data_IF_676672162429
#
_entry.id   IF_676672162429
#
_cell.length_a   1.000
_cell.length_b   1.000
_cell.length_c   1.000
_cell.angle_alpha   90.00
_cell.angle_beta   90.00
_cell.angle_gamma   90.00
#
_symmetry.space_group_name_H-M   'P 1'
#
loop_
_entity.id
_entity.type
_entity.pdbx_description
1 polymer ?
#
# COMPACT_ATOMS: atom_id res chain seq x y z
N UNK A 1 27.15 -8.08 19.36
CA UNK A 1 26.47 -8.16 20.29
C UNK A 1 26.13 -9.46 20.43
N UNK A 2 26.41 -10.19 21.31
CA UNK A 2 26.46 -12.16 21.31
C UNK A 2 24.63 -12.13 21.36
N UNK A 3 24.18 -12.83 20.61
CA UNK A 3 22.93 -13.30 20.70
C UNK A 3 22.34 -13.68 22.45
N UNK A 4 21.85 -12.54 22.83
CA UNK A 4 21.43 -12.89 24.28
C UNK A 4 20.68 -13.77 24.45
N UNK A 5 20.60 -15.10 24.82
CA UNK A 5 19.87 -15.88 25.19
C UNK A 5 19.15 -15.77 25.84
N UNK A 6 17.99 -15.80 26.00
CA UNK A 6 16.56 -15.76 27.23
C UNK A 6 16.77 -15.92 28.87
N UNK A 7 17.86 -16.74 28.63
CA UNK A 7 18.95 -16.64 29.93
C UNK A 7 19.92 -15.73 30.40
N UNK A 8 20.84 -15.40 29.37
CA UNK A 8 21.13 -14.24 29.29
C UNK A 8 20.29 -12.80 29.58
N UNK A 9 19.22 -12.51 28.59
CA UNK A 9 18.33 -11.18 29.09
C UNK A 9 18.06 -11.99 30.31
N UNK A 10 17.85 -12.97 31.40
CA UNK A 10 17.11 -13.16 32.76
C UNK A 10 18.38 -12.64 33.49
N UNK A 11 19.48 -12.91 32.85
CA UNK A 11 20.52 -12.93 34.34
C UNK A 11 20.78 -11.36 34.07
N UNK A 12 20.32 -10.47 33.21
CA UNK A 12 20.51 -9.24 33.00
C UNK A 12 19.63 -8.31 34.11
N UNK A 13 18.10 -8.73 34.17
CA UNK A 13 17.22 -8.59 35.17
C UNK A 13 18.16 -8.76 36.87
N UNK A 14 18.67 -10.18 36.80
CA UNK A 14 19.00 -10.29 38.04
C UNK A 14 20.77 -9.47 38.45
N UNK A 15 21.08 -9.16 37.08
CA UNK A 15 22.75 -8.65 37.08
C UNK A 15 22.34 -7.35 36.03
N UNK A 16 22.15 -6.54 36.44
CA UNK A 16 22.08 -4.90 35.40
C UNK A 16 23.18 -4.49 35.30
N UNK A 17 24.28 -4.88 35.97
CA UNK A 17 25.80 -3.99 35.55
C UNK A 17 26.78 -4.87 34.76
N UNK A 18 25.77 -5.88 34.02
CA UNK A 18 26.18 -7.29 33.19
C UNK A 18 27.36 -7.76 33.49
N UNK A 19 27.52 -7.70 34.55
CA UNK A 19 29.35 -8.92 35.06
C UNK A 19 29.34 -10.16 35.04
N UNK A 20 28.01 -10.79 35.44
CA UNK A 20 27.76 -12.32 35.42
C UNK A 20 27.81 -12.38 33.53
N UNK A 21 27.72 -11.56 32.30
CA UNK A 21 27.98 -12.24 31.00
C UNK A 21 28.88 -11.25 30.26
N UNK A 22 29.60 -10.56 31.17
CA UNK A 22 31.22 -9.88 30.76
C UNK A 22 30.49 -9.01 29.61
N UNK A 23 30.00 -8.15 30.05
CA UNK A 23 29.26 -6.90 29.23
C UNK A 23 29.56 -5.70 29.63
N UNK A 24 30.16 -5.67 31.18
CA UNK A 24 29.97 -4.55 31.99
C UNK A 24 30.89 -3.30 31.05
N UNK A 25 32.16 -3.65 30.27
CA UNK A 25 32.86 -2.96 29.64
C UNK A 25 32.12 -2.18 28.06
N UNK A 26 30.98 -2.43 28.00
CA UNK A 26 30.08 -1.64 27.13
C UNK A 26 29.27 -0.79 27.36
N UNK A 27 28.93 -0.61 28.18
CA UNK A 27 28.25 0.13 29.15
C UNK A 27 28.74 1.82 28.55
N UNK A 28 30.10 1.96 28.54
CA UNK A 28 30.92 3.32 28.22
C UNK A 28 30.44 3.42 26.46
N UNK A 29 29.48 2.34 25.57
CA UNK A 29 29.36 2.74 24.33
C UNK A 29 27.38 4.27 24.54
N UNK A 30 26.92 3.47 25.37
CA UNK A 30 25.87 4.25 26.05
C UNK A 30 25.89 5.68 26.34
N UNK A 31 26.95 6.05 27.16
CA UNK A 31 27.47 7.23 26.81
C UNK A 31 27.26 8.26 25.95
N UNK A 32 27.08 7.92 24.37
CA UNK A 32 26.95 9.05 23.14
C UNK A 32 25.25 8.98 23.37
N UNK A 33 24.21 8.38 24.22
CA UNK A 33 22.87 8.55 24.15
C UNK A 33 22.46 9.83 24.99
N UNK A 34 21.56 11.02 24.99
CA UNK A 34 21.14 11.37 25.72
C UNK A 34 20.77 10.75 26.88
N UNK A 35 20.44 11.56 28.11
CA UNK A 35 20.58 11.12 29.53
C UNK A 35 21.34 9.84 30.23
N UNK A 36 22.61 9.75 29.23
CA UNK A 36 22.79 8.52 29.48
C UNK A 36 23.23 8.01 30.83
N UNK A 37 24.12 9.68 32.04
CA UNK A 37 24.25 9.40 33.45
C UNK A 37 22.60 9.22 34.34
N UNK A 38 21.38 9.06 33.42
CA UNK A 38 20.19 8.92 34.08
C UNK A 38 19.89 7.55 33.93
N UNK A 39 19.79 6.86 32.94
CA UNK A 39 19.11 5.43 32.02
C UNK A 39 19.91 4.71 31.66
N UNK A 40 21.43 4.80 31.50
CA UNK A 40 22.25 3.62 31.26
C UNK A 40 23.20 3.69 31.72
N UNK A 41 23.22 3.58 33.03
CA UNK A 41 24.37 3.10 34.43
C UNK A 41 24.16 2.08 34.14
N UNK A 42 23.41 1.29 33.78
CA UNK A 42 23.16 -0.38 33.58
C UNK A 42 22.40 -0.69 32.37
N UNK A 43 21.85 -1.66 32.83
CA UNK A 43 21.33 -2.77 31.31
C UNK A 43 19.49 -2.38 31.78
N UNK A 44 19.21 -2.25 32.74
CA UNK A 44 17.96 -2.60 33.10
C UNK A 44 16.54 -1.92 32.40
N UNK A 45 17.28 -0.66 32.05
CA UNK A 45 16.47 0.32 31.56
C UNK A 45 16.04 -0.06 29.75
N UNK A 46 17.48 -0.29 29.16
CA UNK A 46 17.52 -0.83 27.98
C UNK A 46 17.07 -2.65 27.61
N UNK A 47 17.21 -3.17 28.75
CA UNK A 47 16.61 -4.70 29.00
C UNK A 47 15.34 -4.21 28.80
N UNK A 48 14.79 -3.52 29.89
CA UNK A 48 13.09 -3.27 29.80
C UNK A 48 12.94 -2.71 28.55
N UNK A 49 13.15 -1.55 27.71
CA UNK A 49 12.81 -1.10 26.71
C UNK A 49 12.72 -1.82 25.70
N UNK A 50 14.21 -2.77 25.28
CA UNK A 50 13.88 -3.70 24.53
C UNK A 50 12.48 -4.59 24.59
N UNK A 51 12.43 -5.35 25.58
CA UNK A 51 11.12 -6.24 25.73
C UNK A 51 10.08 -5.46 25.95
N UNK A 52 9.75 -4.46 25.82
CA UNK A 52 8.28 -3.50 25.69
C UNK A 52 8.28 -3.33 24.37
N UNK A 53 9.06 -2.56 23.73
CA UNK A 53 8.82 -1.84 22.65
C UNK A 53 9.22 -3.51 21.67
N UNK A 54 10.04 -4.43 21.73
CA UNK A 54 10.01 -5.02 20.29
C UNK A 54 9.73 -6.16 20.85
N UNK A 55 9.34 -6.52 22.07
CA UNK A 55 8.70 -7.89 22.86
C UNK A 55 7.07 -8.12 22.67
N UNK A 56 7.18 -7.42 24.00
CA UNK A 56 5.45 -7.58 24.40
C UNK A 56 4.39 -6.90 23.49
N UNK A 57 5.00 -5.48 22.46
CA UNK A 57 3.95 -4.74 21.54
C UNK A 57 4.43 -6.38 20.23
N UNK A 58 4.99 -6.79 19.86
CA UNK A 58 5.10 -7.73 18.66
C UNK A 58 4.08 -8.83 18.94
N UNK A 59 3.88 -9.71 20.45
CA UNK A 59 3.09 -10.66 20.76
C UNK A 59 1.54 -9.80 20.84
N UNK A 60 1.16 -8.31 21.31
CA UNK A 60 0.21 -7.89 20.99
C UNK A 60 -0.46 -7.75 19.39
N UNK A 61 0.27 -7.39 18.91
CA UNK A 61 0.05 -7.39 17.33
C UNK A 61 -0.05 -8.36 16.63
N UNK A 62 0.50 -9.61 17.28
CA UNK A 62 0.20 -11.09 16.63
C UNK A 62 -1.23 -11.12 16.74
N UNK A 63 -1.54 -11.37 18.00
CA UNK A 63 -2.67 -11.52 18.47
C UNK A 63 -3.93 -10.80 17.96
N UNK A 64 -3.35 -9.37 17.70
CA UNK A 64 -4.60 -9.11 16.82
C UNK A 64 -4.89 -9.24 15.87
N UNK A 65 -3.81 -9.94 14.73
CA UNK A 65 -3.68 -10.46 13.50
C UNK A 65 -4.48 -11.48 13.55
N UNK A 66 -4.21 -12.66 14.27
CA UNK A 66 -4.76 -13.69 14.37
C UNK A 66 -6.54 -13.50 14.46
N UNK A 67 -6.76 -12.56 15.42
CA UNK A 67 -8.36 -11.92 15.59
C UNK A 67 -8.64 -11.26 14.39
N UNK A 68 -7.78 -11.02 13.17
CA UNK A 68 -8.35 -10.47 12.41
C UNK A 68 -8.51 -8.88 12.43
N UNK A 69 -8.03 -8.24 13.25
CA UNK A 69 -8.31 -6.79 13.70
C UNK A 69 -7.62 -6.25 12.94
N UNK A 70 -7.92 -4.89 12.62
CA UNK A 70 -7.11 -3.68 11.35
C UNK A 70 -5.86 -3.27 12.26
N UNK A 71 -6.28 -2.94 13.51
CA UNK A 71 -5.31 -2.51 14.59
C UNK A 71 -4.08 -3.42 14.72
N UNK A 72 -3.90 -4.76 14.28
CA UNK A 72 -3.04 -5.60 14.72
C UNK A 72 -2.21 -5.54 13.32
N UNK A 73 -2.82 -5.29 11.80
CA UNK A 73 -1.60 -4.88 11.04
C UNK A 73 -1.15 -3.17 10.92
N UNK A 74 -2.23 -2.52 11.48
CA UNK A 74 -1.21 -1.26 11.84
C UNK A 74 -0.25 -0.91 12.67
N UNK A 75 -0.15 -2.02 14.01
CA UNK A 75 0.71 -1.85 14.66
C UNK A 75 2.09 -2.88 14.05
N UNK A 76 2.11 -4.02 13.88
CA UNK A 76 2.84 -5.02 13.17
C UNK A 76 3.83 -4.24 12.17
N UNK A 77 2.98 -3.18 11.16
CA UNK A 77 3.68 -2.39 10.30
C UNK A 77 4.33 -1.52 10.74
N UNK A 78 4.09 -0.89 12.50
CA UNK A 78 4.91 0.44 13.12
C UNK A 78 6.11 -0.51 13.81
N UNK A 79 5.93 -1.42 14.23
CA UNK A 79 6.60 -2.26 14.85
C UNK A 79 7.87 -2.48 14.07
N UNK A 80 7.73 -2.82 12.78
CA UNK A 80 9.06 -2.85 11.87
C UNK A 80 9.65 -1.68 12.07
N UNK A 81 9.12 -0.72 12.02
CA UNK A 81 9.82 0.72 12.01
C UNK A 81 10.48 0.97 13.37
N UNK A 82 9.72 0.55 14.69
CA UNK A 82 10.74 0.73 15.84
C UNK A 82 11.87 -0.11 15.97
N UNK A 83 11.62 -1.33 15.23
CA UNK A 83 12.69 -2.21 15.39
C UNK A 83 14.19 -1.65 14.22
N UNK A 84 13.87 -1.05 13.37
CA UNK A 84 14.64 -0.80 12.28
C UNK A 84 15.43 0.23 12.94
N UNK A 85 14.70 1.10 13.60
CA UNK A 85 15.12 2.99 14.52
C UNK A 85 15.75 2.26 15.34
N UNK A 86 15.91 0.85 16.45
CA UNK A 86 16.30 0.59 17.48
C UNK A 86 17.75 -0.17 17.43
N UNK A 87 17.77 -0.94 16.17
CA UNK A 87 19.27 -0.81 15.51
C UNK A 87 20.11 -0.26 14.63
N UNK A 88 18.94 0.81 13.98
CA UNK A 88 20.31 1.97 13.74
C UNK A 88 20.49 2.82 14.54
N UNK A 89 20.06 3.09 16.21
CA UNK A 89 20.92 3.32 17.31
C UNK A 89 22.01 2.57 17.76
N UNK A 90 22.04 1.02 17.36
CA UNK A 90 22.77 0.30 17.65
C UNK A 90 24.16 0.46 17.14
N UNK A 91 24.03 0.56 15.50
CA UNK A 91 24.68 1.34 14.53
C UNK A 91 25.42 2.62 14.40
N UNK A 92 24.78 2.93 15.37
CA UNK A 92 25.24 4.48 15.78
C UNK A 92 26.47 4.03 17.16
N UNK A 93 25.74 3.47 17.89
CA UNK A 93 26.84 3.47 19.21
C UNK A 93 27.81 2.15 19.00
N UNK A 94 27.55 0.80 18.26
CA UNK A 94 28.71 0.18 18.45
C UNK A 94 29.40 -0.15 17.01
N UNK A 95 30.36 -0.59 17.09
CA UNK A 95 31.30 -1.40 15.55
C UNK A 95 29.91 -2.38 15.17
N UNK A 96 30.05 -2.64 13.56
CA UNK A 96 29.20 -3.29 12.64
C UNK A 96 28.96 -4.56 13.05
N UNK A 97 27.88 -5.08 13.60
CA UNK A 97 27.91 -6.82 13.54
C UNK A 97 27.05 -6.64 12.94
N UNK A 98 27.24 -7.98 12.13
CA UNK A 98 26.24 -9.20 11.13
C UNK A 98 24.43 -9.38 11.71
N UNK A 99 24.88 -9.81 13.09
CA UNK A 99 23.42 -10.02 13.69
C UNK A 99 22.78 -8.58 13.85
N UNK A 100 23.34 -7.46 13.99
CA UNK A 100 22.35 -6.53 13.54
C UNK A 100 21.92 -5.90 12.27
N UNK A 101 22.66 -6.42 10.90
CA UNK A 101 21.69 -6.41 9.72
C UNK A 101 20.59 -7.53 9.52
N UNK A 102 20.54 -8.39 10.31
CA UNK A 102 20.15 -9.52 10.11
C UNK A 102 18.74 -8.97 10.75
N UNK A 103 18.57 -8.35 11.88
CA UNK A 103 17.21 -7.57 12.99
C UNK A 103 17.02 -6.45 12.00
N UNK A 104 18.06 -5.86 11.12
CA UNK A 104 17.89 -4.31 10.56
C UNK A 104 16.65 -5.00 9.46
N UNK A 105 17.48 -6.15 8.91
CA UNK A 105 16.41 -6.65 7.27
C UNK A 105 15.33 -7.32 7.90
N UNK A 106 14.94 -8.22 9.47
CA UNK A 106 13.83 -8.53 10.05
C UNK A 106 12.84 -7.49 10.12
N UNK A 107 13.25 -6.30 10.52
CA UNK A 107 12.19 -4.95 10.43
C UNK A 107 11.54 -4.48 9.68
N UNK A 108 12.92 -4.08 8.40
CA UNK A 108 12.43 -3.80 7.41
C UNK A 108 11.30 -4.84 6.78
N UNK A 109 11.70 -6.01 6.80
CA UNK A 109 10.67 -7.07 6.10
C UNK A 109 9.20 -7.14 6.79
N UNK A 110 9.42 -7.27 8.35
CA UNK A 110 8.19 -6.74 8.91
C UNK A 110 7.37 -5.70 8.62
N UNK A 111 7.78 -4.32 8.38
CA UNK A 111 7.22 -3.54 7.79
C UNK A 111 6.48 -3.57 6.44
N UNK A 112 7.39 -4.05 5.55
CA UNK A 112 7.00 -4.12 4.18
C UNK A 112 5.79 -5.12 4.23
N UNK A 113 5.84 -6.39 5.08
CA UNK A 113 4.82 -7.86 4.70
C UNK A 113 3.77 -7.11 5.51
N UNK A 114 3.72 -6.30 6.82
CA UNK A 114 3.04 -5.22 7.82
C UNK A 114 2.39 -4.23 6.80
N UNK A 115 2.91 -3.76 5.92
CA UNK A 115 1.85 -2.92 5.41
C UNK A 115 1.34 -3.26 3.97
N UNK A 116 1.44 -4.28 3.54
CA UNK A 116 0.74 -5.22 1.90
C UNK A 116 -0.24 -5.38 2.95
N UNK A 117 -0.27 -6.47 4.26
CA UNK A 117 -1.35 -7.17 4.46
C UNK A 117 -2.22 -6.24 5.47
N UNK A 118 -1.68 -4.82 5.59
CA UNK A 118 -2.82 -3.40 5.55
C UNK A 118 -3.97 -3.29 4.72
N UNK A 119 -3.03 -2.82 3.90
CA UNK A 119 -3.69 -2.63 2.47
C UNK A 119 -4.88 -3.87 2.10
N UNK A 120 -3.98 -5.12 1.87
CA UNK A 120 -4.87 -5.75 2.02
C UNK A 120 -6.52 -6.09 2.27
N UNK A 121 -6.10 -5.92 3.58
CA UNK A 121 -7.58 -6.04 4.53
C UNK A 121 -8.34 -4.85 4.77
N UNK A 122 -7.73 -3.46 4.26
CA UNK A 122 -8.19 -2.65 3.77
C UNK A 122 -9.10 -2.43 2.70
N UNK A 123 -8.49 -3.19 1.45
CA UNK A 123 -9.30 -3.84 0.26
C UNK A 123 -10.39 -4.65 0.58
N UNK A 124 -10.24 -5.94 1.31
CA UNK A 124 -11.16 -6.67 1.72
C UNK A 124 -12.38 -6.71 2.46
N UNK A 125 -12.37 -5.32 2.79
CA UNK A 125 -13.68 -4.73 3.88
C UNK A 125 -13.78 -3.54 3.56
N UNK A 126 -13.80 -2.85 2.12
CA UNK A 126 -14.00 -1.93 1.49
C UNK A 126 -15.01 -2.18 1.32
N UNK A 127 -16.26 -1.00 1.65
CA UNK A 127 -17.69 -0.70 1.51
C UNK A 127 -18.04 0.46 1.00
N UNK A 128 -18.82 0.43 -0.04
CA UNK A 128 -19.72 1.67 -0.10
C UNK A 128 -21.02 1.51 -0.70
N UNK A 129 -21.89 2.37 -0.50
CA UNK A 129 -23.06 2.21 -1.61
C UNK A 129 -23.64 3.13 -2.44
N UNK A 130 -23.88 2.24 -3.23
CA UNK A 130 -24.28 2.63 -5.12
C UNK A 130 -25.24 3.47 -5.03
N UNK A 131 -26.33 3.57 -4.13
CA UNK A 131 -27.13 4.17 -3.77
C UNK A 131 -27.43 5.70 -3.25
N UNK A 132 -26.48 5.74 -2.68
CA UNK A 132 -25.75 7.16 -2.03
C UNK A 132 -25.77 8.25 -4.07
N UNK A 133 -25.79 7.50 -5.00
CA UNK A 133 -25.35 7.97 -6.35
C UNK A 133 -26.48 7.97 -6.75
N UNK A 134 -27.32 8.89 -6.62
CA UNK A 134 -28.85 9.55 -7.43
C UNK A 134 -28.63 10.03 -8.79
N UNK A 135 -27.42 10.80 -8.67
CA UNK A 135 -27.32 11.96 -10.17
C UNK A 135 -27.40 10.92 -11.21
N UNK A 136 -26.38 9.44 -10.98
CA UNK A 136 -25.89 8.62 -11.97
C UNK A 136 -26.79 8.45 -13.32
N UNK A 137 -26.65 7.71 -14.72
CA UNK A 137 -27.11 7.38 -16.02
C UNK A 137 -28.35 8.60 -15.93
N UNK A 138 -28.52 10.04 -15.76
CA UNK A 138 -29.10 11.35 -16.39
C UNK A 138 -28.76 12.14 -17.14
N UNK A 139 -27.66 12.24 -18.16
CA UNK A 139 -26.63 13.01 -19.04
C UNK A 139 -26.88 12.09 -20.04
N UNK A 140 -27.18 11.67 -21.22
CA UNK A 140 -27.12 11.13 -22.11
C UNK A 140 -25.69 10.77 -23.44
N UNK A 141 -25.24 12.70 -23.09
CA UNK A 141 -24.11 13.00 -23.69
C UNK A 141 -22.63 12.39 -23.06
N UNK A 142 -22.89 12.11 -21.82
CA UNK A 142 -21.48 11.43 -21.05
C UNK A 142 -21.47 10.17 -20.32
N UNK A 143 -20.81 9.34 -20.62
CA UNK A 143 -19.71 7.82 -20.45
C UNK A 143 -19.24 7.75 -19.56
N UNK A 144 -19.18 7.30 -18.09
CA UNK A 144 -17.75 7.05 -17.45
C UNK A 144 -17.90 5.35 -17.65
N UNK A 145 -16.34 4.72 -18.45
CA UNK A 145 -16.22 3.48 -18.39
C UNK A 145 -15.48 3.21 -17.56
N UNK A 146 -15.21 2.26 -16.73
CA UNK A 146 -14.23 1.83 -15.62
C UNK A 146 -13.53 -0.13 -15.32
N UNK A 147 -12.93 0.26 -14.89
CA UNK A 147 -12.63 -0.70 -13.86
C UNK A 147 -12.26 -1.24 -12.73
N UNK A 148 -12.35 -2.55 -11.73
CA UNK A 148 -12.13 -1.97 -10.41
C UNK A 148 -12.04 -3.33 -9.53
N UNK A 149 -10.95 -3.67 -9.34
CA UNK A 149 -11.07 -5.20 -8.84
C UNK A 149 -11.29 -5.84 -7.27
N UNK A 150 -11.09 -4.19 -6.49
CA UNK A 150 -11.54 -4.23 -5.32
C UNK A 150 -12.50 -2.93 -4.91
N UNK A 151 -13.39 -2.59 -5.63
CA UNK A 151 -14.28 -1.73 -5.25
C UNK A 151 -13.76 -0.11 -5.30
N UNK A 152 -13.03 0.13 -5.15
CA UNK A 152 -11.98 1.60 -4.81
C UNK A 152 -11.97 2.76 -6.45
N UNK A 153 -11.81 2.24 -7.21
CA UNK A 153 -11.92 2.67 -8.57
C UNK A 153 -13.43 2.84 -8.60
N UNK A 154 -14.54 1.62 -8.69
CA UNK A 154 -15.39 1.54 -9.02
C UNK A 154 -16.12 2.69 -8.01
N UNK A 155 -15.75 3.03 -6.78
CA UNK A 155 -16.23 4.53 -5.81
C UNK A 155 -15.97 5.92 -6.44
N UNK A 156 -14.97 5.72 -7.30
CA UNK A 156 -14.53 7.04 -8.06
C UNK A 156 -15.64 7.44 -9.09
N UNK A 157 -15.63 5.81 -9.77
CA UNK A 157 -16.47 6.16 -11.41
C UNK A 157 -17.71 6.69 -10.94
N UNK A 158 -18.49 5.69 -10.01
CA UNK A 158 -19.90 6.07 -9.35
C UNK A 158 -19.58 8.31 -8.78
N UNK A 159 -18.60 8.71 -8.20
CA UNK A 159 -18.42 9.81 -7.53
C UNK A 159 -18.38 11.01 -8.66
N UNK A 160 -17.55 10.30 -9.85
CA UNK A 160 -17.33 11.42 -10.84
C UNK A 160 -18.59 11.19 -12.26
N UNK A 161 -19.28 10.11 -12.02
CA UNK A 161 -20.42 9.93 -13.15
C UNK A 161 -21.41 10.69 -12.51
N UNK A 162 -21.95 10.43 -10.74
CA UNK A 162 -22.98 11.48 -10.19
C UNK A 162 -22.45 12.87 -10.33
N UNK A 163 -21.47 13.18 -10.41
CA UNK A 163 -21.25 14.87 -10.44
C UNK A 163 -21.56 15.36 -12.25
N UNK A 164 -21.12 14.45 -13.01
CA UNK A 164 -21.38 14.71 -14.06
C UNK A 164 -22.81 14.34 -15.26
N UNK A 165 -23.61 13.73 -14.38
CA UNK A 165 -25.13 13.12 -14.25
C UNK A 165 -24.73 11.69 -15.37
N UNK A 166 -23.06 11.24 -15.46
CA UNK A 166 -23.04 10.68 -16.90
C UNK A 166 -23.66 9.00 -17.17
N UNK A 167 -23.95 8.07 -18.07
CA UNK A 167 -24.11 6.81 -17.76
C UNK A 167 -22.71 6.57 -17.11
N UNK A 168 -23.17 5.52 -16.71
CA UNK A 168 -21.66 4.11 -16.09
C UNK A 168 -21.89 2.82 -16.33
N UNK A 169 -20.75 2.56 -16.89
CA UNK A 169 -20.58 1.00 -17.25
C UNK A 169 -19.31 0.54 -17.15
N UNK A 170 -19.54 -0.76 -16.16
CA UNK A 170 -18.12 -1.45 -15.69
C UNK A 170 -17.55 -2.48 -16.87
N UNK A 171 -16.43 -2.37 -17.04
CA UNK A 171 -15.66 -3.07 -18.01
C UNK A 171 -15.74 -4.40 -17.45
N UNK A 172 -16.00 -5.16 -18.28
CA UNK A 172 -15.55 -7.23 -16.95
C UNK A 172 -14.50 -7.60 -18.37
N UNK A 173 -14.08 -8.75 -17.71
CA UNK A 173 -12.82 -9.54 -18.08
C UNK A 173 -13.27 -10.94 -17.97
N UNK A 174 -13.06 -11.92 -18.96
CA UNK A 174 -12.54 -13.17 -18.71
C UNK A 174 -11.70 -14.10 -18.00
N UNK A 175 -10.70 -12.81 -17.85
CA UNK A 175 -9.28 -13.07 -17.20
C UNK A 175 -9.67 -13.23 -15.63
N UNK A 176 -8.75 -13.97 -14.81
CA UNK A 176 -8.54 -13.89 -13.51
C UNK A 176 -7.91 -12.56 -12.84
N UNK A 177 -8.75 -11.78 -12.60
CA UNK A 177 -8.95 -11.00 -11.80
C UNK A 177 -8.83 -11.18 -10.32
N UNK A 178 -9.19 -11.81 -9.47
CA UNK A 178 -9.74 -12.14 -8.07
C UNK A 178 -8.73 -12.91 -7.73
N UNK A 179 -8.72 -13.15 -5.94
CA UNK A 179 -7.83 -13.81 -5.51
C UNK A 179 -6.20 -13.48 -5.53
N UNK A 180 -5.64 -14.25 -4.68
CA UNK A 180 -3.98 -13.68 -4.53
C UNK A 180 -3.38 -14.12 -6.14
N UNK A 181 -3.82 -15.44 -6.57
CA UNK A 181 -3.39 -15.20 -8.02
C UNK A 181 -4.05 -14.40 -9.16
N UNK A 182 -4.75 -13.66 -9.09
CA UNK A 182 -5.76 -12.66 -9.75
C UNK A 182 -4.82 -11.56 -9.69
N UNK A 183 -4.10 -11.21 -8.37
CA UNK A 183 -3.64 -10.10 -8.20
C UNK A 183 -1.93 -10.21 -9.37
N UNK A 184 -1.45 -11.30 -8.52
CA UNK A 184 -0.30 -11.30 -9.82
C UNK A 184 -0.20 -11.53 -11.46
N UNK A 185 -1.48 -12.10 -12.23
CA UNK A 185 -1.67 -11.93 -12.82
C UNK A 185 -1.97 -10.99 -13.75
N UNK A 186 -2.72 -9.98 -12.58
CA UNK A 186 -2.65 -8.46 -13.36
C UNK A 186 -1.43 -7.62 -13.19
N UNK A 187 -0.83 -8.10 -12.29
CA UNK A 187 0.40 -7.27 -12.25
C UNK A 187 1.46 -7.65 -13.58
N UNK A 188 1.21 -8.83 -13.43
CA UNK A 188 2.30 -9.54 -14.90
C UNK A 188 1.85 -9.16 -15.91
N UNK A 189 0.65 -8.91 -16.62
CA UNK A 189 0.13 -7.84 -17.65
C UNK A 189 -0.06 -7.19 -18.12
N UNK A 190 0.38 -5.85 -16.20
CA UNK A 190 0.36 -4.75 -16.33
C UNK A 190 1.52 -4.37 -17.07
N UNK A 191 2.69 -4.83 -16.30
CA UNK A 191 4.46 -4.92 -16.32
C UNK A 191 4.60 -4.58 -17.71
N UNK A 192 3.59 -6.06 -18.49
CA UNK A 192 4.37 -6.59 -19.78
C UNK A 192 3.82 -5.03 -20.68
N UNK A 193 2.25 -4.56 -20.28
CA UNK A 193 1.77 -3.19 -21.40
C UNK A 193 0.85 -4.51 -22.09
N UNK A 194 0.79 -5.69 -21.56
CA UNK A 194 -0.32 -6.66 -22.43
C UNK A 194 -1.80 -5.78 -22.18
N UNK A 195 -2.67 -6.20 -23.06
CA UNK A 195 -4.31 -6.07 -23.00
C UNK A 195 -5.34 -7.59 -21.96
N UNK A 196 -5.75 -7.02 -21.56
CA UNK A 196 -6.54 -8.27 -21.47
C UNK A 196 -8.06 -8.51 -22.16
N UNK A 197 -8.48 -9.57 -22.19
CA UNK A 197 -9.56 -9.86 -23.21
C UNK A 197 -11.27 -9.09 -22.10
N UNK A 198 -11.59 -8.14 -22.62
CA UNK A 198 -12.70 -7.79 -22.26
C UNK A 198 -13.94 -7.92 -23.01
N UNK A 199 -15.41 -8.00 -22.18
CA UNK A 199 -16.69 -8.26 -22.68
C UNK A 199 -16.78 -6.59 -23.62
N UNK A 200 -17.95 -7.23 -24.70
CA UNK A 200 -18.02 -5.82 -25.18
C UNK A 200 -19.11 -5.00 -23.85
N UNK A 201 -18.86 -3.45 -24.13
CA UNK A 201 -19.89 -2.58 -23.56
C UNK A 201 -21.32 -2.76 -23.93
N UNK A 202 -22.31 -2.85 -23.20
CA UNK A 202 -23.67 -2.31 -23.65
C UNK A 202 -24.00 -1.31 -24.38
N UNK A 203 -23.65 -0.07 -23.75
CA UNK A 203 -23.52 0.72 -24.14
C UNK A 203 -22.35 0.97 -25.88
N UNK A 204 -23.44 1.75 -26.75
CA UNK A 204 -22.27 2.39 -27.71
C UNK A 204 -21.75 3.78 -27.77
N UNK A 205 -20.25 3.57 -27.13
CA UNK A 205 -19.49 4.89 -27.38
C UNK A 205 -19.86 5.92 -28.40
N UNK A 206 -19.96 5.62 -29.29
CA UNK A 206 -19.99 6.67 -30.53
C UNK A 206 -21.64 7.71 -30.13
N UNK A 207 -22.65 7.39 -29.24
CA UNK A 207 -23.49 7.89 -28.76
C UNK A 207 -23.22 8.79 -27.76
N UNK A 208 -22.03 8.95 -27.41
CA UNK A 208 -21.78 9.96 -26.07
C UNK A 208 -20.74 11.23 -26.73
N UNK A 209 -21.02 12.50 -26.15
CA UNK A 209 -19.95 13.30 -26.78
C UNK A 209 -18.67 13.21 -25.60
N UNK A 210 -18.85 12.69 -24.24
CA UNK A 210 -17.84 12.97 -23.16
C UNK A 210 -17.78 11.62 -22.99
N UNK A 211 -16.38 10.71 -22.86
CA UNK A 211 -16.15 9.51 -22.22
C UNK A 211 -15.14 10.17 -21.46
N UNK A 212 -15.29 9.89 -19.87
CA UNK A 212 -14.47 9.75 -18.55
C UNK A 212 -14.40 8.02 -18.77
N UNK A 213 -12.70 7.97 -18.38
CA UNK A 213 -12.56 6.50 -18.11
C UNK A 213 -11.78 6.53 -16.97
N UNK A 214 -12.09 5.50 -16.05
CA UNK A 214 -11.70 5.29 -14.31
C UNK A 214 -11.07 4.33 -14.64
N UNK A 215 -9.49 4.17 -14.15
CA UNK A 215 -8.81 2.99 -13.82
C UNK A 215 -7.78 3.45 -13.05
N UNK A 216 -7.64 1.94 -12.00
CA UNK A 216 -6.45 1.88 -11.45
C UNK A 216 -5.42 1.75 -11.94
N UNK A 217 -4.11 2.36 -11.87
CA UNK A 217 -2.66 1.72 -11.42
C UNK A 217 -2.20 0.38 -11.44
N UNK A 218 -1.54 -0.72 -11.81
CA UNK A 218 -1.39 -1.91 -11.69
C UNK A 218 0.24 -1.80 -12.25
N UNK A 219 1.31 -1.87 -10.80
CA UNK A 219 2.93 -2.07 -11.30
C UNK A 219 3.04 -0.75 -12.19
N UNK A 220 2.79 0.22 -11.80
CA UNK A 220 3.04 1.45 -12.85
C UNK A 220 2.42 1.52 -13.30
N UNK A 221 1.53 1.65 -13.86
CA UNK A 221 0.80 0.97 -15.70
C UNK A 221 -0.51 1.20 -15.43
N UNK A 222 -0.81 1.76 -16.61
CA UNK A 222 -2.39 1.74 -16.34
C UNK A 222 -3.33 -0.39 -16.83
N UNK A 223 -4.18 -0.10 -16.37
CA UNK A 223 -4.81 -1.22 -16.07
C UNK A 223 -4.80 -2.09 -17.25
N UNK A 224 -4.62 -3.10 -17.48
CA UNK A 224 -4.90 -4.25 -18.71
C UNK A 224 -6.63 -4.23 -19.37
N UNK A 225 -7.06 -4.17 -18.31
CA UNK A 225 -8.88 -3.88 -18.92
C UNK A 225 -9.44 -2.56 -19.80
N UNK A 226 -8.33 -1.25 -19.49
CA UNK A 226 -8.59 -0.29 -19.51
C UNK A 226 -7.57 -0.17 -21.03
N UNK A 227 -6.70 -1.09 -20.72
CA UNK A 227 -5.72 -0.61 -21.79
C UNK A 227 -6.22 -1.40 -23.28
N UNK A 228 -6.78 -2.24 -22.73
CA UNK A 228 -7.40 -3.04 -24.26
C UNK A 228 -8.70 -2.07 -24.60
N UNK A 229 -9.23 -1.95 -23.82
CA UNK A 229 -10.63 -0.80 -23.69
C UNK A 229 -9.95 0.23 -25.31
N UNK A 230 -8.82 0.88 -24.81
CA UNK A 230 -8.45 2.23 -25.09
C UNK A 230 -8.04 1.84 -26.56
N UNK A 231 -7.07 0.83 -26.77
CA UNK A 231 -6.82 0.56 -27.55
C UNK A 231 -7.63 -0.29 -28.97
N UNK A 232 -8.75 -0.98 -28.57
CA UNK A 232 -9.83 -1.13 -29.18
C UNK A 232 -10.91 -0.32 -29.53
N UNK A 233 -10.90 0.78 -29.04
CA UNK A 233 -11.92 2.26 -29.46
C UNK A 233 -10.93 3.69 -29.50
N UNK A 234 -9.73 3.34 -30.13
CA UNK A 234 -8.94 4.36 -30.20
C UNK A 234 -9.32 5.55 -31.11
N UNK A 235 -9.69 5.07 -32.42
CA UNK A 235 -10.30 6.15 -33.26
C UNK A 235 -11.31 6.77 -33.07
N UNK A 236 -12.56 6.36 -32.20
CA UNK A 236 -13.62 6.74 -32.16
C UNK A 236 -13.41 7.50 -30.44
N UNK A 237 -12.31 7.22 -29.77
CA UNK A 237 -12.14 8.03 -28.94
C UNK A 237 -10.86 9.88 -28.81
N UNK A 238 -10.45 9.57 -30.05
CA UNK A 238 -9.51 10.35 -30.39
C UNK A 238 -10.64 11.93 -31.27
N UNK A 239 -11.58 11.21 -31.39
CA UNK A 239 -13.17 11.94 -32.00
C UNK A 239 -13.78 13.24 -30.70
N UNK A 240 -13.55 12.56 -30.08
CA UNK A 240 -14.59 12.82 -28.52
C UNK A 240 -13.35 13.78 -27.35
N UNK A 241 -14.19 14.21 -26.58
CA UNK A 241 -13.60 14.32 -25.08
C UNK A 241 -13.28 13.72 -24.21
N UNK A 242 -12.20 13.27 -23.87
CA UNK A 242 -12.21 12.48 -23.02
C UNK A 242 -11.33 12.94 -21.93
N UNK A 243 -11.40 12.45 -20.58
CA UNK A 243 -11.13 12.47 -18.95
C UNK A 243 -10.77 11.15 -18.80
N UNK A 244 -9.36 10.55 -18.11
CA UNK A 244 -8.85 9.90 -17.84
C UNK A 244 -8.45 9.82 -16.20
N UNK A 245 -9.29 9.36 -15.50
CA UNK A 245 -8.99 9.60 -13.99
C UNK A 245 -7.91 7.94 -13.70
N UNK A 246 -7.16 8.26 -13.14
CA UNK A 246 -6.21 7.68 -12.61
C UNK A 246 -6.36 7.41 -10.89
N UNK A 247 -6.42 6.12 -10.54
CA UNK A 247 -6.66 5.96 -9.18
C UNK A 247 -5.34 4.81 -9.06
N UNK A 248 -4.44 5.35 -7.88
CA UNK A 248 -3.32 5.05 -7.43
C UNK A 248 -3.18 5.20 -5.84
N UNK A 249 -2.35 4.07 -5.23
CA UNK A 249 -1.95 4.83 -3.95
C UNK A 249 -0.74 5.00 -3.20
N UNK A 250 0.37 5.89 -4.32
CA UNK A 250 0.96 6.63 -3.85
C UNK A 250 1.57 7.10 -5.05
N UNK A 251 1.30 9.07 -5.02
CA UNK A 251 1.40 9.92 -6.14
C UNK A 251 2.20 9.79 -6.91
N UNK A 252 3.41 9.16 -6.90
CA UNK A 252 4.59 9.52 -7.65
C UNK A 252 4.88 7.88 -8.74
N UNK A 253 3.94 7.35 -8.35
CA UNK A 253 3.72 5.89 -9.66
C UNK A 253 2.44 7.08 -10.94
N UNK A 254 2.06 7.55 -11.07
CA UNK A 254 1.49 7.61 -11.96
C UNK A 254 1.52 8.66 -13.38
N UNK A 255 3.23 8.91 -13.30
CA UNK A 255 3.78 9.34 -14.38
C UNK A 255 4.09 8.46 -15.65
N UNK A 256 4.35 7.28 -15.21
CA UNK A 256 4.20 6.00 -16.20
C UNK A 256 2.97 5.84 -17.06
N UNK A 257 1.99 5.91 -16.30
CA UNK A 257 0.46 5.39 -16.77
C UNK A 257 -0.08 6.61 -17.78
N UNK A 258 0.30 8.27 -17.25
CA UNK A 258 -0.30 9.20 -17.58
C UNK A 258 0.77 9.12 -19.20
N UNK A 259 1.80 8.80 -19.40
CA UNK A 259 2.79 8.70 -20.67
C UNK A 259 2.22 7.84 -21.53
N UNK A 260 2.43 6.69 -21.05
CA UNK A 260 0.73 5.18 -21.81
C UNK A 260 -0.16 5.97 -22.28
N UNK A 261 -1.08 6.59 -21.52
CA UNK A 261 -2.43 6.97 -21.93
C UNK A 261 -2.15 7.97 -23.20
N UNK A 262 -1.36 9.03 -22.80
CA UNK A 262 -1.04 10.14 -24.11
C UNK A 262 -0.57 9.35 -25.04
N UNK A 263 -0.04 8.40 -25.47
CA UNK A 263 0.10 7.85 -26.46
C UNK A 263 -0.98 7.22 -27.16
N UNK A 264 -1.97 7.14 -26.96
CA UNK A 264 -3.49 6.69 -27.15
C UNK A 264 -4.40 7.87 -27.50
N UNK A 265 -4.35 8.11 -26.16
CA UNK A 265 -5.24 9.74 -26.85
C UNK A 265 -4.61 11.33 -26.41
N UNK A 266 -4.11 11.54 -27.26
CA UNK A 266 -3.01 12.92 -27.23
C UNK A 266 -3.79 13.93 -26.38
N UNK A 267 -5.10 14.18 -26.31
CA UNK A 267 -6.23 15.43 -25.94
C UNK A 267 -6.76 15.08 -25.20
N UNK A 268 -6.45 13.53 -24.41
CA UNK A 268 -6.86 13.30 -22.82
C UNK A 268 -6.53 13.93 -21.89
N UNK A 269 -7.60 15.12 -20.95
CA UNK A 269 -7.69 15.61 -20.04
C UNK A 269 -7.02 14.20 -18.83
N UNK A 270 -6.16 14.29 -17.88
CA UNK A 270 -5.83 13.54 -17.49
C UNK A 270 -5.91 14.14 -16.15
N UNK A 271 -6.65 13.07 -14.66
CA UNK A 271 -6.66 13.88 -13.27
C UNK A 271 -6.20 12.32 -12.75
N UNK A 272 -5.52 12.18 -11.60
CA UNK A 272 -5.48 11.53 -10.50
C UNK A 272 -6.16 11.64 -9.58
N UNK A 273 -6.22 10.32 -8.82
CA UNK A 273 -6.68 10.56 -7.03
C UNK A 273 -6.08 9.17 -6.29
N UNK A 274 -5.47 9.50 -5.29
CA UNK A 274 -4.87 9.33 -4.70
C UNK A 274 -5.63 7.94 -3.50
N UNK A 275 -5.77 7.01 -3.46
CA UNK A 275 -6.84 5.81 -2.58
C UNK A 275 -5.61 5.11 -1.77
N UNK A 276 -5.07 5.57 -0.56
CA UNK A 276 -4.83 4.68 0.60
C UNK A 276 -5.75 4.21 1.74
N UNK A 277 -5.55 3.03 1.60
CA UNK A 277 -6.45 2.80 3.14
C UNK A 277 -7.61 2.91 2.99
N UNK A 278 -8.44 3.14 2.42
CA UNK A 278 -9.99 3.17 2.09
C UNK A 278 -9.74 4.83 1.82
N UNK A 279 -9.29 5.34 2.17
CA UNK A 279 -9.73 6.69 1.96
C UNK A 279 -9.11 7.82 0.46
N UNK A 280 -10.07 8.45 0.05
CA UNK A 280 -9.63 9.07 -1.45
C UNK A 280 -9.24 10.27 -1.36
N UNK A 281 -8.05 11.07 -2.05
CA UNK A 281 -7.61 12.59 -1.54
C UNK A 281 -7.58 13.22 -3.17
N UNK A 282 -8.14 13.70 -3.77
CA UNK A 282 -8.00 14.40 -5.04
C UNK A 282 -6.40 15.44 -4.64
N UNK A 283 -6.01 14.99 -6.19
CA UNK A 283 -4.81 16.13 -6.05
C UNK A 283 -4.66 17.06 -7.35
#
# INVERSE_FOLDING_TARGET
MLELSQEEISLLIVDPSGKLIYMQDMLVYFEVLPFADILFNDYLFSGFALIIVNGITNIVASYLILRNKKIGYVLGTIFGVTLMAWISIQFYMFEFFVIDLVYFLTGLLQLIIGYICLVSYCQDYFKFSVEDYKEVNKNSDVLTVFFSRKGYSKKIAYEVANKEQAFIEEIKTSERTEGDLGFWWCGRFALHRWGMKIHPLKSNIKDFKKIIIVSPIWVFKMCSPIREFIRNNKDILNDKEVVIVFNHFNPWIVKSAIREAKTYIKDAKIESKVTMLGHTFTR
#
